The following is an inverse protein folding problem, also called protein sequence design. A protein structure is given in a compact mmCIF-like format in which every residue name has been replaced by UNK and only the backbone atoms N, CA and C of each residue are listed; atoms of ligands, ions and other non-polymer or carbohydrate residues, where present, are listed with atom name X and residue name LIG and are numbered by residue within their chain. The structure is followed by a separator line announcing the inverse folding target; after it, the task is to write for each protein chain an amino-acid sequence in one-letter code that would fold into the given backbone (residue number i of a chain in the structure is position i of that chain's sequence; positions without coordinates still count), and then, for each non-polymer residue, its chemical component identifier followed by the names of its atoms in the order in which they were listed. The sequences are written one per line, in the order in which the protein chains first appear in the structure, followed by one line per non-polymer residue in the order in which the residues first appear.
data_IF_766950323262
#
_entry.id   IF_766950323262
#
_cell.length_a   1.000
_cell.length_b   1.000
_cell.length_c   1.000
_cell.angle_alpha   90.00
_cell.angle_beta   90.00
_cell.angle_gamma   90.00
#
_symmetry.space_group_name_H-M   'P 1'
#
loop_
_entity.id
_entity.type
_entity.pdbx_description
1 polymer ?
#
# COMPACT_ATOMS: atom_id res chain seq x y z
N UNK A 1 61.96 16.65 -41.12
CA UNK A 1 61.52 17.14 -39.96
C UNK A 1 60.95 16.27 -39.05
N UNK A 2 61.41 15.74 -37.64
CA UNK A 2 60.89 14.96 -36.38
C UNK A 2 59.20 14.99 -36.38
N UNK A 3 58.66 14.09 -35.72
CA UNK A 3 59.36 13.08 -35.06
C UNK A 3 57.91 11.48 -34.67
N UNK A 4 58.93 10.38 -34.21
CA UNK A 4 58.06 9.09 -34.23
C UNK A 4 57.64 9.23 -33.01
N UNK A 5 57.08 7.83 -32.93
CA UNK A 5 57.00 6.73 -31.94
C UNK A 5 55.87 6.15 -32.20
N UNK A 6 55.02 4.67 -32.62
CA UNK A 6 56.18 3.74 -32.56
C UNK A 6 55.67 2.45 -31.89
N UNK A 7 54.91 1.51 -32.11
CA UNK A 7 54.07 0.21 -31.50
C UNK A 7 55.59 -0.46 -30.78
N UNK A 8 55.28 -1.29 -29.72
CA UNK A 8 55.17 -2.87 -29.67
C UNK A 8 54.30 -3.57 -28.59
N UNK A 9 54.18 -4.69 -28.76
CA UNK A 9 53.48 -5.55 -27.12
C UNK A 9 54.64 -6.67 -26.67
N UNK A 10 53.91 -7.68 -26.30
CA UNK A 10 54.40 -9.00 -25.39
C UNK A 10 55.73 -8.93 -24.70
N UNK A 11 55.99 -9.72 -23.99
CA UNK A 11 55.08 -11.13 -23.63
C UNK A 11 55.53 -11.71 -21.87
N UNK A 12 55.09 -12.34 -21.62
CA UNK A 12 55.26 -13.30 -20.28
C UNK A 12 56.23 -13.70 -19.11
N UNK A 13 56.19 -14.16 -17.73
CA UNK A 13 56.32 -15.62 -17.60
C UNK A 13 55.33 -16.29 -16.78
N UNK A 14 54.83 -17.73 -16.50
CA UNK A 14 55.09 -18.76 -15.39
C UNK A 14 56.20 -18.53 -14.85
N UNK A 15 55.49 -19.08 -12.89
CA UNK A 15 55.69 -20.16 -12.53
C UNK A 15 55.02 -20.31 -10.89
N UNK A 16 54.53 -20.98 -10.36
CA UNK A 16 54.51 -22.04 -9.40
C UNK A 16 54.52 -21.29 -7.83
N UNK A 17 54.18 -21.53 -6.89
CA UNK A 17 54.63 -22.45 -5.89
C UNK A 17 52.29 -22.83 -4.83
N UNK A 18 52.28 -24.34 -4.91
CA UNK A 18 51.03 -24.51 -4.03
C UNK A 18 51.76 -24.94 -2.87
N UNK A 19 50.99 -25.19 -1.49
CA UNK A 19 51.67 -25.04 -0.15
C UNK A 19 50.74 -24.02 1.09
N UNK A 20 50.27 -24.29 1.59
CA UNK A 20 49.29 -25.43 2.86
C UNK A 20 48.37 -24.93 3.10
N UNK A 21 47.10 -25.39 3.14
CA UNK A 21 45.90 -25.51 3.84
C UNK A 21 46.82 -26.02 5.10
N UNK A 22 46.52 -24.85 6.21
CA UNK A 22 46.46 -24.93 7.50
C UNK A 22 45.28 -24.84 8.33
N UNK A 23 44.60 -26.16 8.39
CA UNK A 23 43.27 -25.80 9.24
C UNK A 23 43.73 -25.13 10.76
N UNK A 24 43.47 -23.92 10.85
CA UNK A 24 43.08 -22.88 11.55
C UNK A 24 41.56 -23.34 12.13
N UNK A 25 41.40 -24.09 13.76
CA UNK A 25 39.77 -24.31 14.18
C UNK A 25 38.84 -23.56 14.28
N UNK A 26 37.77 -23.33 13.65
CA UNK A 26 36.91 -22.37 13.94
C UNK A 26 36.72 -22.04 15.71
N UNK A 27 37.47 -20.59 15.84
CA UNK A 27 36.65 -19.68 17.14
C UNK A 27 35.21 -19.75 16.79
N UNK A 28 34.61 -20.18 17.45
CA UNK A 28 32.86 -19.74 17.59
C UNK A 28 32.65 -18.23 17.86
N UNK A 29 32.35 -17.80 16.32
CA UNK A 29 31.78 -16.58 16.80
C UNK A 29 30.23 -16.76 16.77
N UNK A 30 29.59 -16.44 17.56
CA UNK A 30 28.19 -16.08 17.50
C UNK A 30 28.17 -15.18 16.13
N UNK A 31 27.66 -15.85 15.41
CA UNK A 31 27.01 -15.50 14.44
C UNK A 31 25.35 -15.32 14.56
N UNK A 32 24.70 -14.79 15.12
CA UNK A 32 23.33 -13.99 15.19
C UNK A 32 23.45 -13.99 13.37
N UNK A 33 22.86 -15.19 12.58
CA UNK A 33 22.52 -14.94 11.30
C UNK A 33 21.08 -14.13 11.62
N UNK A 34 21.22 -12.89 10.71
CA UNK A 34 19.63 -12.22 10.84
C UNK A 34 18.98 -13.42 10.44
N UNK A 35 17.58 -13.70 11.57
CA UNK A 35 17.06 -14.22 10.95
C UNK A 35 15.86 -13.80 9.90
N UNK A 36 15.31 -13.72 9.20
CA UNK A 36 14.72 -13.09 7.92
C UNK A 36 13.27 -13.11 8.58
N UNK A 37 12.97 -12.06 9.34
CA UNK A 37 12.22 -12.18 9.62
C UNK A 37 10.77 -11.91 8.08
N UNK A 38 10.51 -13.08 7.91
CA UNK A 38 9.34 -12.92 6.73
C UNK A 38 8.32 -12.29 6.75
N UNK A 39 8.25 -11.23 6.54
CA UNK A 39 6.78 -10.29 6.39
C UNK A 39 5.35 -11.64 7.02
N UNK A 40 5.09 -11.19 8.25
CA UNK A 40 4.34 -12.66 7.98
C UNK A 40 3.09 -12.04 7.91
N UNK A 41 2.60 -12.96 6.73
CA UNK A 41 1.55 -12.70 5.62
C UNK A 41 -0.47 -12.85 6.09
N UNK A 42 -0.22 -13.24 7.64
CA UNK A 42 -0.81 -13.64 7.87
C UNK A 42 -1.67 -11.91 8.83
N UNK A 43 -1.10 -10.91 9.12
CA UNK A 43 -1.98 -9.92 9.69
C UNK A 43 -2.93 -9.61 8.25
N UNK A 44 -3.85 -9.73 8.26
CA UNK A 44 -4.62 -9.09 7.68
C UNK A 44 -4.80 -7.85 8.08
N UNK A 45 -4.01 -7.15 6.88
CA UNK A 45 -4.11 -5.63 6.91
C UNK A 45 -5.51 -5.58 7.51
N UNK A 46 -5.82 -4.51 8.03
CA UNK A 46 -7.46 -3.54 8.60
C UNK A 46 -7.50 -2.72 7.31
N UNK A 47 -7.27 -3.05 5.88
CA UNK A 47 -7.18 -2.24 4.90
C UNK A 47 -8.62 -2.00 4.97
N UNK A 48 -8.81 -0.61 4.43
CA UNK A 48 -10.14 -0.09 3.82
C UNK A 48 -11.01 -1.00 3.42
N UNK A 49 -12.31 -1.25 3.59
CA UNK A 49 -13.39 -2.53 2.62
C UNK A 49 -13.96 -1.46 1.38
N UNK A 50 -13.51 -0.39 1.59
CA UNK A 50 -14.46 0.55 0.63
C UNK A 50 -13.40 1.07 -0.49
N UNK A 51 -13.34 1.34 -1.86
CA UNK A 51 -12.39 2.47 -2.73
C UNK A 51 -12.79 3.98 -2.42
N UNK A 52 -12.04 5.26 -2.23
CA UNK A 52 -12.82 6.24 -2.06
C UNK A 52 -13.47 6.64 -3.45
N UNK A 53 -14.13 7.22 -3.35
CA UNK A 53 -15.18 7.69 -4.57
C UNK A 53 -15.63 8.92 -4.34
N UNK A 54 -14.97 10.01 -5.47
CA UNK A 54 -16.04 11.59 -5.41
C UNK A 54 -17.41 11.46 -6.31
N UNK A 55 -17.78 12.56 -5.91
CA UNK A 55 -19.09 12.73 -6.41
C UNK A 55 -19.73 12.38 -7.84
N UNK A 56 -18.55 12.39 -8.50
CA UNK A 56 -18.90 11.74 -10.27
C UNK A 56 -18.57 10.55 -10.31
N UNK A 57 -18.72 9.65 -9.37
CA UNK A 57 -17.99 7.78 -9.17
C UNK A 57 -16.70 7.53 -9.63
N UNK A 58 -15.93 8.53 -10.03
CA UNK A 58 -14.45 8.23 -10.11
C UNK A 58 -13.89 7.80 -8.62
N UNK A 59 -12.48 7.17 -8.87
CA UNK A 59 -11.66 6.98 -7.62
C UNK A 59 -11.08 8.51 -7.13
N UNK A 60 -11.44 8.52 -5.63
CA UNK A 60 -10.65 9.60 -4.92
C UNK A 60 -9.37 9.77 -4.75
N UNK A 61 -8.13 9.83 -5.84
CA UNK A 61 -7.05 9.39 -5.43
C UNK A 61 -6.19 10.08 -4.61
N UNK A 62 -6.44 11.76 -4.14
CA UNK A 62 -6.16 11.84 -2.63
C UNK A 62 -6.55 11.49 -1.22
N UNK A 63 -7.42 10.96 -1.52
CA UNK A 63 -8.38 10.02 -0.44
C UNK A 63 -7.55 8.57 -0.45
N UNK A 64 -7.41 8.10 -1.54
CA UNK A 64 -6.40 6.30 -1.32
C UNK A 64 -4.95 7.16 -1.18
N UNK A 65 -4.51 8.25 -1.47
CA UNK A 65 -2.93 8.09 -0.59
C UNK A 65 -3.44 8.90 0.56
N UNK A 66 -4.37 9.53 0.87
CA UNK A 66 -3.92 9.53 2.65
C UNK A 66 -4.00 8.06 3.28
N UNK A 67 -4.99 7.55 2.40
CA UNK A 67 -5.55 5.95 3.56
C UNK A 67 -4.59 5.00 3.55
N UNK A 68 -3.62 4.81 2.37
CA UNK A 68 -2.59 4.30 2.20
C UNK A 68 -1.65 4.28 3.01
N UNK A 69 -1.22 5.37 3.14
CA UNK A 69 -0.28 6.05 4.56
C UNK A 69 -0.33 5.53 6.23
N UNK A 70 -2.29 5.24 6.22
CA UNK A 70 -1.71 4.71 7.31
C UNK A 70 -1.30 3.49 7.70
N UNK A 71 -0.91 2.60 6.64
CA UNK A 71 -0.59 1.33 6.43
C UNK A 71 0.53 1.15 6.50
N UNK A 72 1.00 2.06 5.92
CA UNK A 72 2.83 2.05 5.70
C UNK A 72 3.24 1.62 6.68
N UNK A 73 4.52 0.47 7.03
CA UNK A 73 5.37 0.54 8.17
C UNK A 73 6.27 0.70 8.53
N UNK A 74 5.84 1.83 9.61
CA UNK A 74 6.65 2.61 9.89
C UNK A 74 8.09 2.40 10.33
N UNK A 75 8.24 1.07 10.78
CA UNK A 75 9.53 0.84 10.65
C UNK A 75 10.28 0.89 9.88
N UNK A 76 9.95 0.87 8.53
CA UNK A 76 10.65 0.17 7.36
C UNK A 76 11.03 1.71 7.02
N UNK A 77 9.96 2.58 7.30
CA UNK A 77 10.20 4.03 6.52
C UNK A 77 11.25 4.90 8.08
N UNK A 78 11.05 4.37 9.45
CA UNK A 78 12.10 4.72 9.85
C UNK A 78 13.64 4.33 9.75
N UNK A 79 13.59 3.19 9.51
CA UNK A 79 14.73 2.40 9.39
C UNK A 79 15.36 3.11 7.49
N UNK A 80 14.75 3.73 6.44
CA UNK A 80 15.31 3.79 5.15
C UNK A 80 15.86 5.19 5.18
N UNK A 81 15.92 6.42 6.51
CA UNK A 81 16.56 7.10 6.74
C UNK A 81 18.39 6.40 7.01
N UNK A 82 18.42 5.81 7.96
CA UNK A 82 19.88 4.76 8.26
C UNK A 82 20.24 4.28 7.44
N UNK A 83 19.47 3.27 6.30
CA UNK A 83 19.82 2.74 4.97
C UNK A 83 20.15 2.98 4.19
N UNK A 84 19.58 4.26 3.90
CA UNK A 84 19.86 5.03 2.60
C UNK A 84 20.71 5.93 3.01
N UNK A 85 21.67 5.70 1.60
CA UNK A 85 23.14 7.10 1.43
C UNK A 85 22.72 8.67 1.14
N UNK A 86 21.57 8.62 1.24
CA UNK A 86 20.80 10.45 0.62
C UNK A 86 20.46 10.87 2.41
N UNK A 87 21.22 12.61 1.90
CA UNK A 87 20.56 13.13 3.21
C UNK A 87 19.98 14.41 2.09
N UNK A 88 19.78 15.25 3.42
CA UNK A 88 19.01 16.45 3.15
C UNK A 88 19.93 17.72 2.20
N UNK A 89 20.73 17.32 1.95
CA UNK A 89 21.83 18.67 1.48
C UNK A 89 21.56 19.42 2.16
N UNK A 90 21.19 20.97 1.81
CA UNK A 90 21.11 22.47 2.53
C UNK A 90 19.60 22.72 2.87
N UNK A 91 18.69 21.27 2.74
CA UNK A 91 17.64 21.43 3.62
C UNK A 91 17.31 20.82 5.01
N UNK A 92 17.07 22.24 5.65
CA UNK A 92 16.53 21.73 7.06
C UNK A 92 15.91 20.38 7.68
N UNK A 93 16.25 20.02 8.37
CA UNK A 93 15.37 18.71 8.96
C UNK A 93 16.03 18.76 10.11
N UNK A 94 14.92 18.74 11.58
CA UNK A 94 14.89 18.98 13.09
C UNK A 94 16.38 19.93 13.07
N UNK A 95 15.96 21.16 12.31
CA UNK A 95 16.72 22.17 12.21
C UNK A 95 18.32 22.29 11.98
N UNK A 96 18.84 21.20 11.40
CA UNK A 96 20.04 20.59 10.93
C UNK A 96 19.83 20.02 9.59
N UNK A 97 21.30 20.55 9.12
CA UNK A 97 21.79 20.28 7.21
C UNK A 97 22.40 19.05 7.59
N UNK A 98 22.20 18.24 6.11
CA UNK A 98 23.19 16.76 5.57
C UNK A 98 22.27 15.75 6.59
N UNK A 99 21.07 15.76 7.10
CA UNK A 99 20.45 14.98 8.15
C UNK A 99 20.46 13.95 7.17
N UNK A 100 20.82 12.71 7.42
CA UNK A 100 19.71 11.22 6.63
C UNK A 100 18.64 11.33 6.59
N UNK A 101 18.26 10.76 5.45
CA UNK A 101 16.95 11.19 4.85
C UNK A 101 16.44 9.58 4.30
N UNK A 102 14.79 9.52 4.22
CA UNK A 102 14.51 8.25 3.24
C UNK A 102 14.47 8.59 1.93
N UNK A 103 14.67 7.49 0.61
CA UNK A 103 14.45 7.60 -0.47
C UNK A 103 13.41 7.36 -1.26
N UNK A 104 12.93 8.43 -2.42
CA UNK A 104 12.01 7.93 -3.28
C UNK A 104 11.85 6.24 -2.91
N UNK A 105 12.62 5.50 -3.96
CA UNK A 105 12.78 3.91 -3.41
C UNK A 105 11.28 3.54 -2.38
N UNK A 106 11.88 3.96 -0.73
CA UNK A 106 11.43 3.66 0.37
C UNK A 106 9.76 3.88 0.24
N UNK A 107 9.55 4.74 -0.05
CA UNK A 107 8.37 5.56 -0.53
C UNK A 107 7.65 4.72 -1.29
N UNK A 108 8.07 4.43 -2.76
CA UNK A 108 7.58 3.82 -3.89
C UNK A 108 7.40 1.98 -3.21
N UNK A 109 8.21 1.78 -2.55
CA UNK A 109 7.98 0.68 -2.53
C UNK A 109 6.48 0.50 -1.29
N UNK A 110 6.57 1.01 -0.57
CA UNK A 110 5.72 1.29 0.48
C UNK A 110 4.49 1.40 -0.12
N UNK A 111 4.37 2.41 -0.74
CA UNK A 111 3.31 3.12 -1.76
C UNK A 111 2.54 1.32 -2.47
N UNK A 112 3.42 1.32 -3.47
CA UNK A 112 3.09 0.02 -4.14
C UNK A 112 2.39 -1.13 -3.46
N UNK A 113 2.78 -1.60 -2.26
CA UNK A 113 2.91 -3.24 -1.56
C UNK A 113 1.42 -2.41 -1.40
N UNK A 114 0.93 -1.55 -0.31
CA UNK A 114 -0.43 -1.04 0.01
C UNK A 114 -1.27 -0.76 -0.73
N UNK A 115 -1.16 -0.86 -1.88
CA UNK A 115 -1.98 -0.29 -3.07
C UNK A 115 -2.16 -1.59 -3.93
N UNK A 116 -1.14 -2.78 -4.11
CA UNK A 116 -1.18 -3.74 -4.58
C UNK A 116 -2.40 -4.84 -3.88
N UNK A 117 -1.88 -4.61 -1.97
CA UNK A 117 -2.48 -5.13 -1.40
C UNK A 117 -4.06 -5.14 -1.17
N UNK A 118 -4.29 -3.27 -1.44
CA UNK A 118 -5.82 -3.05 -1.48
C UNK A 118 -6.32 -3.38 -2.63
N UNK A 119 -6.32 -2.10 -3.61
CA UNK A 119 -7.07 -1.83 -4.52
C UNK A 119 -6.78 -3.19 -5.41
N UNK A 120 -5.62 -3.89 -5.70
CA UNK A 120 -5.36 -4.74 -6.31
C UNK A 120 -6.64 -6.10 -6.28
N UNK A 121 -5.67 -6.38 -4.70
CA UNK A 121 -6.20 -8.12 -4.32
C UNK A 121 -7.79 -7.92 -3.86
N UNK A 122 -8.23 -6.68 -3.61
CA UNK A 122 -9.51 -7.20 -2.48
C UNK A 122 -10.09 -6.20 -4.00
N UNK A 123 -9.68 -5.14 -4.98
CA UNK A 123 -10.98 -4.58 -6.04
C UNK A 123 -10.36 -5.02 -7.19
N UNK A 124 -9.51 -5.76 -7.61
CA UNK A 124 -9.12 -6.01 -9.02
C UNK A 124 -8.38 -4.95 -9.57
N UNK A 125 -8.14 -4.12 -9.46
CA UNK A 125 -7.49 -2.92 -9.83
C UNK A 125 -5.82 -3.13 -10.51
N UNK A 126 -5.49 -2.49 -11.68
CA UNK A 126 -3.93 -2.78 -12.20
C UNK A 126 -3.24 -1.85 -11.21
N UNK A 127 -2.32 -2.57 -10.47
CA UNK A 127 -1.07 -1.30 -9.84
C UNK A 127 0.06 -1.57 -10.54
N UNK A 128 0.92 -0.78 -11.28
CA UNK A 128 2.28 -1.03 -12.20
C UNK A 128 3.13 -0.25 -11.58
N UNK A 129 3.98 -0.57 -10.82
CA UNK A 129 5.18 0.43 -10.32
C UNK A 129 6.22 0.26 -11.37
N UNK A 130 6.76 1.76 -11.40
CA UNK A 130 8.17 2.01 -12.38
C UNK A 130 7.56 1.51 -13.98
N UNK A 131 6.48 1.97 -14.66
CA UNK A 131 5.92 2.07 -15.78
C UNK A 131 7.20 2.53 -16.65
N UNK A 132 7.55 1.93 -17.54
CA UNK A 132 9.14 2.32 -18.28
C UNK A 132 8.63 2.91 -19.42
N UNK A 133 8.56 3.72 -20.53
CA UNK A 133 8.30 4.11 -21.56
C UNK A 133 9.28 4.84 -22.41
N UNK A 134 8.91 4.10 -23.50
CA UNK A 134 10.24 3.94 -24.62
C UNK A 134 10.19 6.08 -25.20
N UNK A 135 11.11 6.93 -25.15
CA UNK A 135 11.37 8.20 -25.75
C UNK A 135 12.54 7.89 -26.68
N UNK A 136 12.68 8.26 -28.32
CA UNK A 136 13.48 8.62 -29.04
C UNK A 136 14.04 10.17 -29.00
N UNK A 137 15.13 10.48 -28.48
CA UNK A 137 15.30 11.74 -28.18
C UNK A 137 15.90 12.51 -29.84
N UNK A 138 16.22 14.05 -29.48
CA UNK A 138 16.75 14.52 -30.40
C UNK A 138 17.94 13.85 -30.81
N UNK A 139 18.57 13.63 -30.17
CA UNK A 139 19.84 12.78 -30.23
C UNK A 139 20.28 11.96 -31.32
N UNK A 140 18.74 11.03 -31.47
CA UNK A 140 18.58 9.18 -32.23
C UNK A 140 18.27 8.32 -30.78
N UNK A 141 19.17 8.41 -29.52
CA UNK A 141 19.01 7.64 -28.83
C UNK A 141 17.67 7.28 -28.00
N UNK A 142 17.98 5.83 -27.59
CA UNK A 142 16.45 5.74 -26.20
C UNK A 142 16.74 5.70 -25.13
N UNK A 143 16.07 7.24 -24.61
CA UNK A 143 16.12 7.57 -22.88
C UNK A 143 14.86 6.64 -22.12
N UNK A 144 15.37 5.88 -21.40
CA UNK A 144 14.28 5.24 -20.58
C UNK A 144 14.09 6.12 -19.47
N UNK A 145 12.43 6.69 -19.86
CA UNK A 145 12.20 7.57 -18.83
C UNK A 145 11.02 6.35 -18.11
N UNK A 146 10.38 6.71 -17.39
CA UNK A 146 9.54 5.81 -16.47
C UNK A 146 8.62 6.26 -15.61
N UNK A 147 7.40 6.26 -15.33
CA UNK A 147 6.40 6.71 -14.12
C UNK A 147 6.86 5.89 -12.82
N UNK A 148 6.49 6.11 -11.94
CA UNK A 148 6.64 5.91 -10.34
C UNK A 148 5.48 4.96 -10.17
N UNK A 149 4.72 5.26 -10.37
CA UNK A 149 3.09 4.06 -9.95
C UNK A 149 1.94 5.06 -10.95
N UNK A 150 1.14 3.91 -11.28
CA UNK A 150 -0.03 3.84 -11.80
C UNK A 150 -1.26 2.92 -11.44
N UNK A 151 -2.34 3.92 -11.58
CA UNK A 151 -3.71 3.28 -11.13
C UNK A 151 -4.41 2.97 -12.46
N UNK A 152 -5.07 1.90 -12.11
CA UNK A 152 -6.18 1.51 -13.69
C UNK A 152 -7.20 0.81 -13.30
N UNK A 153 -7.95 1.15 -13.30
CA UNK A 153 -9.86 0.47 -12.96
C UNK A 153 -9.60 -1.20 -13.85
N UNK A 154 -10.39 -2.01 -13.50
CA UNK A 154 -10.31 -2.89 -14.40
C UNK A 154 -10.92 -3.01 -15.56
N UNK A 155 -10.92 -3.57 -16.64
CA UNK A 155 -11.58 -3.29 -17.58
C UNK A 155 -11.81 -1.72 -18.36
N UNK A 156 -11.11 -0.63 -18.07
CA UNK A 156 -10.62 0.50 -17.83
C UNK A 156 -9.65 0.72 -19.38
N UNK A 157 -9.97 1.60 -20.17
CA UNK A 157 -9.21 1.88 -21.64
C UNK A 157 -8.08 3.24 -21.05
N UNK A 158 -8.37 3.45 -19.92
CA UNK A 158 -7.76 5.02 -19.15
C UNK A 158 -7.08 4.53 -17.77
N UNK A 159 -6.14 4.83 -17.60
CA UNK A 159 -5.45 4.83 -16.36
C UNK A 159 -6.39 6.11 -15.99
N UNK A 160 -6.49 5.90 -14.20
CA UNK A 160 -7.34 6.38 -13.56
C UNK A 160 -6.52 7.34 -12.87
N UNK A 161 -4.70 6.96 -12.14
CA UNK A 161 -4.10 8.18 -11.62
C UNK A 161 -2.89 7.84 -12.21
N UNK A 162 -1.76 8.19 -12.26
CA UNK A 162 -0.22 8.63 -12.32
C UNK A 162 0.28 9.54 -11.55
N UNK A 163 1.25 8.55 -10.50
CA UNK A 163 2.10 9.00 -9.20
C UNK A 163 3.32 9.42 -9.86
N UNK A 164 3.80 10.27 -9.69
CA UNK A 164 5.36 10.24 -9.19
C UNK A 164 5.74 10.87 -8.41
N UNK A 165 6.59 10.22 -7.48
CA UNK A 165 7.44 9.98 -6.13
C UNK A 165 8.83 10.63 -5.75
N UNK A 166 8.20 12.07 -5.31
CA UNK A 166 9.60 12.36 -4.49
C UNK A 166 9.70 12.19 -2.74
N UNK A 167 11.27 12.27 -2.20
CA UNK A 167 11.33 12.10 -1.30
C UNK A 167 12.14 13.46 -1.19
N UNK A 168 11.84 14.16 -0.15
CA UNK A 168 13.10 15.50 0.53
C UNK A 168 13.55 16.02 -0.58
N UNK A 169 13.02 16.77 -1.48
CA UNK A 169 13.62 17.41 -2.90
C UNK A 169 14.20 18.53 -2.57
N UNK A 170 15.15 19.00 -3.15
CA UNK A 170 15.63 20.54 -3.16
C UNK A 170 14.02 21.09 -3.99
N UNK A 171 13.69 22.46 -4.07
CA UNK A 171 13.01 22.82 -5.26
C UNK A 171 12.86 22.93 -6.68
N UNK A 172 14.27 22.79 -6.93
CA UNK A 172 14.87 22.71 -8.59
C UNK A 172 14.74 21.30 -9.14
N UNK A 173 14.91 20.54 -7.80
CA UNK A 173 14.47 18.66 -7.97
C UNK A 173 12.89 18.74 -8.40
N UNK A 174 12.03 19.54 -7.52
CA UNK A 174 10.81 19.53 -7.45
C UNK A 174 9.95 20.30 -8.97
N UNK A 175 10.54 21.25 -9.47
CA UNK A 175 10.03 21.76 -10.52
C UNK A 175 10.60 20.90 -12.20
N UNK A 176 12.01 19.89 -11.75
CA UNK A 176 12.14 19.18 -12.69
C UNK A 176 11.08 18.56 -12.77
N UNK A 177 10.92 17.73 -11.81
CA UNK A 177 9.71 16.39 -11.97
C UNK A 177 8.33 17.47 -11.96
N UNK A 178 7.62 18.16 -11.61
CA UNK A 178 6.27 19.30 -12.05
C UNK A 178 6.62 19.06 -13.44
N UNK A 179 7.44 19.26 -14.34
CA UNK A 179 7.66 19.40 -16.07
C UNK A 179 7.72 18.02 -16.71
N UNK A 180 8.25 17.23 -15.75
CA UNK A 180 9.05 15.83 -16.35
C UNK A 180 7.36 14.63 -16.43
N UNK A 181 6.49 15.29 -15.42
CA UNK A 181 5.16 14.73 -14.95
C UNK A 181 4.39 14.78 -16.68
N UNK A 182 3.96 15.41 -17.09
CA UNK A 182 3.52 15.59 -18.68
C UNK A 182 4.14 14.91 -19.50
N UNK A 183 5.49 14.67 -19.35
CA UNK A 183 6.08 13.84 -20.74
C UNK A 183 5.53 12.31 -20.48
N UNK A 184 4.78 11.83 -19.39
CA UNK A 184 4.33 10.64 -19.07
C UNK A 184 2.47 10.76 -19.26
N UNK A 185 2.30 11.93 -19.01
CA UNK A 185 0.68 12.39 -19.10
C UNK A 185 0.38 12.25 -20.65
N UNK A 186 1.02 13.34 -21.68
CA UNK A 186 1.36 12.78 -23.13
C UNK A 186 1.06 11.55 -23.53
N UNK A 187 1.94 10.43 -23.25
CA UNK A 187 1.82 9.08 -23.86
C UNK A 187 0.80 8.09 -22.97
N UNK A 188 0.57 7.99 -21.53
CA UNK A 188 -0.37 7.31 -20.97
C UNK A 188 -1.91 7.32 -20.88
N UNK A 189 -2.10 9.29 -20.94
CA UNK A 189 -3.36 9.94 -20.89
C UNK A 189 -4.12 9.00 -19.75
N UNK A 190 -3.31 9.41 -18.23
CA UNK A 190 -4.36 9.36 -17.14
C UNK A 190 -5.17 10.68 -17.18
N UNK A 191 -6.54 10.31 -16.32
CA UNK A 191 -7.18 10.80 -16.12
C UNK A 191 -6.81 12.13 -14.61
N UNK A 192 -5.77 11.60 -14.06
CA UNK A 192 -4.78 12.31 -12.90
C UNK A 192 -3.64 12.14 -13.15
N UNK A 193 -2.81 13.41 -12.88
CA UNK A 193 -1.43 13.41 -12.70
C UNK A 193 -1.39 13.95 -11.24
N UNK A 194 -0.36 13.23 -10.31
CA UNK A 194 -0.16 13.57 -9.41
C UNK A 194 1.38 13.75 -8.77
N UNK A 195 2.12 14.61 -8.41
CA UNK A 195 3.28 14.75 -7.63
C UNK A 195 2.84 14.72 -5.96
N UNK A 196 3.27 13.24 -5.81
CA UNK A 196 3.42 12.29 -4.22
C UNK A 196 4.81 13.09 -3.59
N UNK A 197 4.74 14.21 -2.72
CA UNK A 197 6.22 14.17 -2.60
C UNK A 197 6.30 13.85 -1.18
N UNK A 198 7.13 13.07 -0.65
CA UNK A 198 7.22 12.55 0.89
C UNK A 198 8.40 13.69 1.28
N UNK A 199 8.74 13.94 2.54
CA UNK A 199 9.70 15.11 2.89
C UNK A 199 9.87 14.93 4.52
N UNK A 200 11.05 15.28 5.10
CA UNK A 200 10.97 15.39 6.35
C UNK A 200 11.69 16.87 6.83
N UNK A 201 11.74 17.48 5.42
CA UNK A 201 12.48 19.16 5.40
C UNK A 201 11.39 20.00 6.64
N UNK A 202 11.96 20.84 7.86
CA UNK A 202 11.01 21.56 8.58
C UNK A 202 9.87 22.01 7.78
N UNK A 203 10.00 22.91 7.08
CA UNK A 203 8.94 24.17 6.30
C UNK A 203 8.30 23.33 5.06
N UNK A 204 8.32 22.13 5.09
CA UNK A 204 7.13 21.84 3.99
C UNK A 204 5.98 21.89 4.19
N UNK A 205 5.45 22.03 5.02
CA UNK A 205 3.75 21.98 5.68
C UNK A 205 3.99 23.46 5.93
N UNK A 206 4.78 24.53 6.75
CA UNK A 206 4.18 26.08 6.83
C UNK A 206 4.44 26.45 5.80
N UNK A 207 5.41 26.39 4.84
CA UNK A 207 5.69 26.89 3.59
C UNK A 207 5.90 25.64 2.41
N UNK A 208 4.94 25.44 1.98
CA UNK A 208 4.97 23.96 0.93
C UNK A 208 5.59 24.75 -0.52
N UNK A 209 6.31 24.00 -1.16
CA UNK A 209 6.47 24.82 -2.61
C UNK A 209 5.47 24.36 -3.60
N UNK A 210 4.47 25.30 -4.65
CA UNK A 210 3.80 24.52 -5.30
C UNK A 210 4.13 24.75 -6.61
N UNK A 211 3.68 24.08 -7.28
CA UNK A 211 3.42 24.39 -9.02
C UNK A 211 3.67 25.87 -9.73
N UNK A 212 3.62 26.20 -10.79
CA UNK A 212 2.70 27.51 -11.09
C UNK A 212 1.65 27.38 -11.20
N UNK A 213 1.01 28.36 -11.60
CA UNK A 213 -0.49 28.50 -11.96
C UNK A 213 -1.10 27.62 -13.23
N UNK A 214 0.37 28.13 -14.32
CA UNK A 214 -0.20 27.63 -15.81
C UNK A 214 0.08 25.82 -15.82
N UNK A 215 0.98 25.63 -14.83
CA UNK A 215 0.74 23.51 -14.61
C UNK A 215 -0.28 23.50 -13.77
N UNK A 216 -0.59 23.86 -12.76
CA UNK A 216 -2.36 23.72 -12.17
C UNK A 216 -2.88 24.16 -13.08
N UNK A 217 -2.98 24.92 -14.35
CA UNK A 217 -3.98 24.93 -14.72
C UNK A 217 -4.27 23.79 -16.14
N UNK A 218 -3.15 23.21 -16.70
CA UNK A 218 -2.68 21.91 -16.87
C UNK A 218 -3.40 21.03 -16.60
N UNK A 219 -4.02 20.46 -15.18
CA UNK A 219 -3.81 19.71 -14.22
C UNK A 219 -3.05 19.05 -13.39
N UNK A 220 -1.97 19.76 -12.98
CA UNK A 220 -1.23 18.81 -12.14
C UNK A 220 -1.31 19.04 -10.64
N UNK A 221 -1.57 18.09 -9.87
CA UNK A 221 -2.18 17.72 -8.78
C UNK A 221 -0.76 17.39 -8.15
N UNK A 222 -0.73 18.06 -6.80
CA UNK A 222 0.10 17.70 -6.08
C UNK A 222 -0.07 17.57 -4.26
N UNK A 223 0.64 16.62 -3.49
CA UNK A 223 0.51 16.77 -2.43
C UNK A 223 1.74 16.44 -1.60
N UNK A 224 2.43 17.57 -0.57
CA UNK A 224 3.13 17.19 0.30
C UNK A 224 2.64 16.22 1.62
N UNK A 225 3.48 15.35 2.26
CA UNK A 225 3.67 14.40 3.07
C UNK A 225 4.80 14.87 3.88
N UNK A 226 4.47 15.96 4.61
CA UNK A 226 5.88 15.78 5.98
C UNK A 226 5.83 14.31 6.55
N UNK A 227 6.98 13.86 7.31
CA UNK A 227 6.51 13.31 8.70
C UNK A 227 7.78 12.93 9.23
N UNK A 228 7.99 12.80 10.70
CA UNK A 228 8.69 12.65 11.85
C UNK A 228 9.73 11.93 11.64
N UNK A 229 11.02 11.41 12.38
CA UNK A 229 11.81 10.30 12.01
C UNK A 229 11.21 9.07 12.32
N UNK A 230 10.49 8.71 13.03
CA UNK A 230 9.84 7.58 13.49
C UNK A 230 8.97 7.21 12.58
N UNK A 231 8.12 8.45 11.51
CA UNK A 231 6.82 8.04 10.78
C UNK A 231 5.71 7.25 11.85
N UNK A 232 5.59 8.71 12.95
CA UNK A 232 4.47 8.53 13.90
C UNK A 232 3.48 9.72 13.68
N UNK A 233 4.06 10.31 13.16
CA UNK A 233 3.28 11.88 12.99
C UNK A 233 3.78 12.36 11.29
N UNK A 234 2.63 12.42 11.05
CA UNK A 234 2.30 12.69 9.38
C UNK A 234 1.23 13.59 9.25
N UNK A 235 1.90 15.00 8.61
CA UNK A 235 1.18 16.52 8.19
C UNK A 235 0.99 16.46 6.56
N UNK A 236 0.29 16.81 6.01
CA UNK A 236 -0.52 16.56 4.64
C UNK A 236 -1.06 18.42 4.07
N UNK A 237 -0.29 18.59 3.31
CA UNK A 237 -0.70 19.80 2.15
C UNK A 237 -0.63 19.24 1.36
N UNK A 238 -2.22 19.46 0.63
CA UNK A 238 -2.64 19.26 -0.82
C UNK A 238 -2.91 20.64 -1.53
N UNK A 239 -2.34 20.50 -2.99
CA UNK A 239 -3.22 21.82 -4.21
C UNK A 239 -3.59 20.56 -4.98
N UNK A 240 -4.92 20.99 -5.57
CA UNK A 240 -5.69 20.05 -6.58
C UNK A 240 -7.22 20.04 -6.87
N UNK A 241 -7.42 19.87 -7.93
CA UNK A 241 -8.35 19.81 -8.63
C UNK A 241 -9.93 19.05 -8.78
N UNK A 242 -10.80 19.81 -7.92
CA UNK A 242 -11.87 19.29 -7.62
C UNK A 242 -13.05 18.46 -8.80
N UNK A 243 -14.40 18.25 -8.62
CA UNK A 243 -14.95 17.41 -9.97
C UNK A 243 -15.73 18.36 -10.33
N UNK A 244 -15.41 19.73 -9.59
CA UNK A 244 -15.89 20.88 -10.66
C UNK A 244 -15.03 21.72 -11.32
N UNK A 245 -14.18 21.16 -11.61
CA UNK A 245 -12.50 21.91 -11.59
C UNK A 245 -11.79 23.40 -11.26
N UNK A 246 -12.43 23.61 -9.93
CA UNK A 246 -12.19 24.36 -8.42
C UNK A 246 -10.88 23.64 -8.14
N UNK A 247 -10.32 25.26 -8.00
CA UNK A 247 -8.66 24.69 -7.41
C UNK A 247 -8.96 24.62 -5.96
N UNK A 248 -8.83 23.55 -5.11
CA UNK A 248 -8.74 23.16 -3.82
C UNK A 248 -7.58 23.10 -3.15
N UNK A 249 -7.26 23.44 -1.38
CA UNK A 249 -6.34 23.46 -0.77
C UNK A 249 -6.58 22.96 0.16
N UNK A 250 -5.82 21.81 1.00
CA UNK A 250 -6.33 21.13 2.35
C UNK A 250 -4.88 21.08 2.68
N UNK A 251 -5.36 21.11 4.25
CA UNK A 251 -4.09 21.33 5.13
C UNK A 251 -4.08 20.51 5.95
N UNK A 252 -4.04 18.93 6.37
CA UNK A 252 -4.58 17.93 7.69
C UNK A 252 -3.21 17.65 8.57
N UNK A 253 -3.35 17.56 9.39
CA UNK A 253 -2.11 16.94 10.74
C UNK A 253 -2.78 15.72 11.44
N UNK A 254 -2.28 14.58 10.93
CA UNK A 254 -2.58 13.73 11.76
C UNK A 254 -1.54 12.76 12.64
N UNK A 255 -2.06 12.55 13.61
CA UNK A 255 -1.52 11.34 14.79
C UNK A 255 -1.73 9.79 13.92
N UNK A 256 -1.05 9.49 13.53
CA UNK A 256 -1.37 8.28 13.37
C UNK A 256 -2.01 7.13 14.30
N UNK A 257 -1.20 6.78 15.40
CA UNK A 257 -2.33 6.02 16.59
C UNK A 257 -3.58 6.73 16.69
N UNK A 258 -3.45 7.91 17.00
CA UNK A 258 -5.15 8.32 17.12
C UNK A 258 -6.40 8.20 15.85
N UNK A 259 -5.80 8.25 14.33
CA UNK A 259 -6.22 7.75 13.57
C UNK A 259 -6.61 6.19 13.44
N UNK A 260 -5.78 5.49 13.49
CA UNK A 260 -5.61 3.42 14.11
C UNK A 260 -6.95 3.67 15.27
N UNK A 261 -6.65 4.10 16.17
CA UNK A 261 -7.56 4.33 17.69
C UNK A 261 -9.16 4.62 17.28
N UNK A 262 -9.42 5.42 16.06
CA UNK A 262 -10.37 5.68 15.80
C UNK A 262 -10.79 4.93 14.55
N UNK A 263 -10.26 4.11 13.95
CA UNK A 263 -10.57 3.08 12.95
C UNK A 263 -10.97 2.06 13.79
N UNK A 264 -10.07 1.61 14.80
CA UNK A 264 -10.43 0.15 15.79
C UNK A 264 -11.64 0.68 16.72
N UNK A 265 -12.41 1.70 17.00
CA UNK A 265 -13.46 2.46 17.40
C UNK A 265 -14.32 1.77 16.80
N UNK A 266 -14.32 2.17 15.34
CA UNK A 266 -15.67 2.49 14.46
C UNK A 266 -15.65 0.48 13.83
N UNK A 267 -14.45 -0.34 13.87
CA UNK A 267 -14.49 -1.30 13.58
C UNK A 267 -15.33 -2.16 14.99
N UNK A 268 -15.03 -1.90 16.06
CA UNK A 268 -15.66 -2.71 17.15
C UNK A 268 -16.96 -2.46 17.08
N UNK A 269 -17.44 -0.76 17.09
CA UNK A 269 -19.03 -1.03 16.75
C UNK A 269 -19.80 -1.41 15.59
N UNK A 270 -19.27 -2.01 14.38
CA UNK A 270 -19.66 -2.46 13.59
C UNK A 270 -19.87 -4.24 14.14
N UNK A 271 -18.95 -4.54 14.64
CA UNK A 271 -18.63 -5.75 15.67
C UNK A 271 -19.41 -6.01 16.49
N UNK A 272 -20.11 -5.08 17.20
CA UNK A 272 -20.93 -4.65 18.11
C UNK A 272 -22.32 -5.09 17.85
N UNK A 273 -22.59 -4.24 16.60
CA UNK A 273 -23.82 -4.45 15.91
C UNK A 273 -24.48 -5.85 15.49
N UNK A 274 -23.09 -6.51 14.67
CA UNK A 274 -23.16 -8.03 14.11
C UNK A 274 -23.62 -8.86 15.23
N UNK A 275 -22.39 -8.39 16.36
CA UNK A 275 -23.51 -9.96 17.53
C UNK A 275 -24.75 -9.21 18.17
N UNK A 276 -25.43 -8.53 18.02
CA UNK A 276 -26.40 -8.23 18.71
C UNK A 276 -27.45 -8.89 17.47
N UNK A 277 -27.33 -8.80 16.24
CA UNK A 277 -27.93 -9.65 15.14
C UNK A 277 -28.12 -11.41 15.59
N UNK A 278 -27.06 -11.68 15.44
CA UNK A 278 -26.66 -13.31 15.85
C UNK A 278 -27.32 -13.49 16.90
N UNK A 279 -26.85 -12.84 18.49
CA UNK A 279 -27.62 -12.99 19.36
C UNK A 279 -29.02 -12.80 19.29
N UNK A 280 -29.89 -11.77 18.59
CA UNK A 280 -31.33 -12.18 18.41
C UNK A 280 -31.80 -13.28 17.35
N UNK A 281 -31.13 -14.02 16.41
CA UNK A 281 -31.12 -14.88 15.77
C UNK A 281 -30.95 -16.14 16.43
N UNK A 282 -30.45 -16.41 17.14
CA UNK A 282 -29.85 -17.50 18.25
C UNK A 282 -30.95 -17.61 19.14
N UNK A 283 -31.47 -16.53 19.41
CA UNK A 283 -32.98 -16.59 20.80
C UNK A 283 -34.17 -16.84 20.04
N UNK A 284 -34.15 -16.68 18.43
CA UNK A 284 -35.42 -17.17 17.47
C UNK A 284 -35.41 -19.20 17.09
N UNK A 285 -34.28 -19.05 16.72
CA UNK A 285 -33.26 -20.73 16.71
C UNK A 285 -34.00 -21.41 18.17
N UNK A 286 -33.65 -20.86 18.99
CA UNK A 286 -33.71 -21.42 20.15
C UNK A 286 -35.46 -21.56 21.07
N UNK A 287 -36.17 -20.74 20.03
CA UNK A 287 -37.47 -21.05 20.44
C UNK A 287 -38.35 -21.78 19.41
N UNK A 288 -37.52 -22.00 17.99
CA UNK A 288 -38.37 -22.81 17.05
C UNK A 288 -37.74 -24.55 17.52
N UNK A 289 -36.67 -24.37 17.84
CA UNK A 289 -36.07 -25.76 18.46
C UNK A 289 -37.07 -26.54 20.07
N UNK A 290 -37.71 -25.49 20.59
CA UNK A 290 -38.36 -25.88 21.70
C UNK A 290 -39.60 -26.50 21.01
N UNK A 291 -40.39 -25.66 19.93
CA UNK A 291 -41.35 -26.08 19.20
C UNK A 291 -41.58 -27.26 18.78
N UNK A 292 -40.30 -27.96 18.18
CA UNK A 292 -40.03 -28.82 17.62
C UNK A 292 -40.15 -30.01 18.67
N UNK A 293 -39.16 -30.09 19.39
CA UNK A 293 -39.68 -30.82 20.40
C UNK A 293 -40.61 -30.80 21.12
N UNK A 294 -41.19 -30.05 21.17
CA UNK A 294 -42.72 -30.46 21.96
C UNK A 294 -43.17 -31.19 20.77
N UNK A 295 -43.26 -30.79 19.47
CA UNK A 295 -43.69 -31.63 17.97
C UNK A 295 -43.24 -33.21 18.19
N UNK A 296 -42.00 -33.51 18.14
CA UNK A 296 -41.52 -34.98 18.64
C UNK A 296 -42.03 -35.68 19.55
N UNK A 297 -42.24 -35.16 20.66
CA UNK A 297 -42.78 -35.98 21.94
C UNK A 297 -44.44 -36.23 21.36
N UNK A 298 -44.74 -35.08 20.86
CA UNK A 298 -46.32 -35.70 20.45
C UNK A 298 -46.55 -36.70 19.31
N UNK A 299 -45.60 -36.81 18.74
CA UNK A 299 -45.55 -37.65 17.59
C UNK A 299 -45.00 -39.27 18.14
N UNK A 300 -44.05 -39.09 19.18
CA UNK A 300 -43.74 -40.42 20.06
C UNK A 300 -45.27 -41.02 20.80
N UNK A 301 -45.67 -40.46 21.80
CA UNK A 301 -47.19 -40.65 21.81
C UNK A 301 -48.01 -41.03 21.22
N UNK A 302 -48.32 -40.69 20.41
CA UNK A 302 -49.24 -41.41 19.10
C UNK A 302 -48.28 -42.30 18.44
N UNK A 303 -47.11 -42.71 18.03
CA UNK A 303 -46.51 -44.08 18.02
C UNK A 303 -46.61 -45.29 18.95
N UNK A 304 -46.21 -44.56 19.94
CA UNK A 304 -47.15 -45.58 21.36
C UNK A 304 -47.96 -46.54 20.93
N UNK A 305 -49.21 -45.31 21.10
CA UNK A 305 -50.53 -45.69 20.91
C UNK A 305 -50.98 -46.77 19.75
N UNK A 306 -50.00 -46.12 18.70
CA UNK A 306 -50.85 -46.88 17.52
C UNK A 306 -50.00 -48.35 17.18
N UNK A 307 -48.74 -48.41 18.06
CA UNK A 307 -48.45 -49.87 18.57
C UNK A 307 -49.16 -51.16 19.48
N UNK A 308 -49.43 -50.05 20.28
CA UNK A 308 -50.70 -50.96 21.08
C UNK A 308 -51.70 -51.44 20.24
N UNK A 309 -52.90 -50.42 19.51
CA UNK A 309 -53.72 -50.79 18.68
C UNK A 309 -53.22 -52.16 17.82
N UNK A 310 -51.98 -52.18 17.59
CA UNK A 310 -51.73 -53.25 16.38
C UNK A 310 -51.61 -54.36 17.17
N UNK A 311 -51.26 -54.71 18.07
CA UNK A 311 -50.90 -55.45 19.11
C UNK A 311 -52.34 -55.89 20.05
N UNK A 312 -52.92 -55.32 19.63
CA UNK A 312 -55.00 -55.54 20.44
C UNK A 312 -55.12 -56.29 18.64
N UNK A 313 -55.24 -55.49 17.60
CA UNK A 313 -55.78 -56.37 16.65
C UNK A 313 -55.12 -57.76 16.62
N UNK A 314 -53.99 -57.43 16.36
CA UNK A 314 -53.29 -58.91 16.18
C UNK A 314 -53.75 -60.16 17.52
N UNK A 315 -54.16 -59.79 18.35
CA UNK A 315 -54.32 -60.38 19.53
C UNK A 315 -55.97 -60.78 19.27
N UNK A 316 -56.74 -60.19 18.58
CA UNK A 316 -58.28 -60.07 18.66
C UNK A 316 -58.40 -61.13 17.38
N UNK A 317 -57.54 -61.33 16.31
CA UNK A 317 -57.25 -61.70 15.16
C UNK A 317 -57.16 -62.98 15.35
N UNK A 318 -56.10 -63.51 16.47
CA UNK A 318 -55.61 -64.89 16.95
C UNK A 318 -57.06 -65.35 17.77
N UNK A 319 -57.83 -64.29 18.21
CA UNK A 319 -59.26 -65.56 18.41
C UNK A 319 -60.03 -65.43 18.09
N UNK A 320 -60.32 -64.70 16.97
CA UNK A 320 -61.02 -65.51 15.47
C UNK A 320 -61.41 -66.37 14.87
N UNK A 321 -59.93 -67.22 14.96
CA UNK A 321 -59.34 -68.20 14.17
C UNK A 321 -59.14 -69.45 14.58
#
# INVERSE_FOLDING_TARGET
VNGKKGRKPLADTTNLQEEIIEKSVPLKSDSSAPVAKKRSISKVLDVPADVPLRDDKFIDILEILKTAIYDFDQGIIALGSSRSYKNSNHLYVNSEHYIKVPRESTYDAEMYWVLMKWLRKIHGYEITGQWHLEQVCDDGDYHHLYCDLTIKKPNSPHLEGLLELLATASILKLEGHFEQIFKYEEQLHPREIWIVHFSREDYVVTNPYWPSEKLQEKGLNVVHFWHDRDFKNVRMSARFRDSSDNMQFEIEETNLLRSSIARFSAKNDKIKAENNKIKAENDKIKVENTELKTRIAKLEDKQTQNKLIKNLLSVSQKLLT
#
